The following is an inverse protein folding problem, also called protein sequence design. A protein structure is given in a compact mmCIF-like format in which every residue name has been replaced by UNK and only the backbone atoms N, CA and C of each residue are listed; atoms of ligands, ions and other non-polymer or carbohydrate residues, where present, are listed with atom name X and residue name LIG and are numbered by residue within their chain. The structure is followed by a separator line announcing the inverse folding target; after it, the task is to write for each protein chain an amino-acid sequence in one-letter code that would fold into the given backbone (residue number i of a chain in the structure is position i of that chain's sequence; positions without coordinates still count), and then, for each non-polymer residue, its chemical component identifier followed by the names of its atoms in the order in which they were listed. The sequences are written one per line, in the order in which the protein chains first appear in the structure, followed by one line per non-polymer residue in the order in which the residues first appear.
data_IF_009755223670
#
_entry.id   IF_009755223670
#
_cell.length_a   1.000
_cell.length_b   1.000
_cell.length_c   1.000
_cell.angle_alpha   90.00
_cell.angle_beta   90.00
_cell.angle_gamma   90.00
#
_symmetry.space_group_name_H-M   'P 1'
#
loop_
_entity.id
_entity.type
_entity.pdbx_description
1 polymer ?
#
# COMPACT_ATOMS: atom_id res chain seq x y z
N UNK A 1 17.42 30.46 23.99
CA UNK A 1 18.73 30.73 23.12
C UNK A 1 18.93 31.85 23.57
N UNK A 2 19.96 32.32 23.66
CA UNK A 2 21.30 33.52 24.03
C UNK A 2 21.68 33.65 22.43
N UNK A 3 22.59 34.86 22.48
CA UNK A 3 22.75 35.31 21.35
C UNK A 3 24.21 33.80 20.84
N UNK A 4 24.79 33.76 21.76
CA UNK A 4 25.66 32.13 21.27
C UNK A 4 25.00 31.15 20.80
N UNK A 5 23.81 31.13 21.05
CA UNK A 5 23.12 29.58 20.28
C UNK A 5 22.38 29.97 19.49
N UNK A 6 22.03 31.67 19.10
CA UNK A 6 21.77 31.94 17.83
C UNK A 6 22.50 32.09 16.94
N UNK A 7 23.93 32.76 16.95
CA UNK A 7 25.04 32.48 16.16
C UNK A 7 25.15 31.26 15.46
N UNK A 8 24.94 30.50 16.67
CA UNK A 8 25.42 28.97 15.66
C UNK A 8 24.21 28.61 14.85
N UNK A 9 22.63 28.77 14.88
CA UNK A 9 22.14 28.47 14.43
C UNK A 9 22.05 29.24 12.99
N UNK A 10 22.48 30.70 13.35
CA UNK A 10 22.76 31.07 12.06
C UNK A 10 23.82 30.86 11.23
N UNK A 11 25.14 30.31 11.33
CA UNK A 11 26.21 29.31 10.60
C UNK A 11 25.70 28.10 10.42
N UNK A 12 24.89 27.58 10.80
CA UNK A 12 24.20 26.26 10.28
C UNK A 12 23.06 26.51 9.02
N UNK A 13 22.79 27.45 9.40
CA UNK A 13 21.58 28.35 8.17
C UNK A 13 22.76 28.88 7.55
N UNK A 14 24.20 28.75 7.25
CA UNK A 14 25.12 29.27 5.98
C UNK A 14 25.32 30.69 5.84
N UNK A 15 25.25 31.68 7.09
CA UNK A 15 26.28 32.22 7.35
C UNK A 15 27.78 31.76 7.72
N UNK A 16 28.73 32.77 7.57
CA UNK A 16 30.05 32.61 8.21
C UNK A 16 29.70 33.14 9.19
N UNK A 17 30.83 32.57 10.56
CA UNK A 17 30.37 32.91 11.86
C UNK A 17 30.91 34.49 11.88
N UNK A 18 31.77 35.21 11.40
CA UNK A 18 31.61 36.60 11.41
C UNK A 18 30.37 38.15 10.60
N UNK A 19 29.44 36.80 10.00
CA UNK A 19 28.32 37.51 9.26
C UNK A 19 27.32 37.03 10.56
N UNK A 20 27.19 36.04 11.44
CA UNK A 20 25.95 35.81 12.07
C UNK A 20 26.38 36.86 13.44
N UNK A 21 27.48 36.87 14.00
CA UNK A 21 27.88 38.17 14.68
C UNK A 21 28.13 38.78 14.64
N UNK A 22 27.69 39.89 13.10
CA UNK A 22 27.59 40.86 12.81
C UNK A 22 26.10 41.41 12.85
N UNK A 23 25.57 40.43 12.25
CA UNK A 23 24.11 40.10 12.36
C UNK A 23 23.46 40.19 13.64
N UNK A 24 23.76 39.68 14.83
CA UNK A 24 23.04 39.43 15.69
C UNK A 24 23.72 40.46 16.54
N UNK A 25 24.78 41.28 16.63
CA UNK A 25 25.16 42.09 17.00
C UNK A 25 23.97 43.89 16.35
N UNK A 26 23.93 43.80 15.45
CA UNK A 26 23.13 44.41 14.66
C UNK A 26 21.71 44.53 14.81
N UNK A 27 21.15 43.19 15.45
CA UNK A 27 19.87 42.90 15.18
C UNK A 27 19.41 43.73 17.42
N UNK A 28 20.61 43.48 18.54
CA UNK A 28 20.81 44.29 19.49
C UNK A 28 21.18 45.59 19.32
N UNK A 29 21.53 46.69 18.48
CA UNK A 29 21.72 48.11 18.62
C UNK A 29 20.60 48.58 17.05
N UNK A 30 19.86 47.72 16.38
CA UNK A 30 18.92 48.26 15.78
C UNK A 30 19.12 49.23 14.83
N UNK A 31 20.03 50.03 14.63
CA UNK A 31 20.62 50.86 13.44
C UNK A 31 21.81 51.52 14.39
N UNK A 32 23.35 51.15 13.51
CA UNK A 32 24.55 51.30 14.15
C UNK A 32 25.76 51.93 12.82
N UNK A 33 26.91 52.36 12.79
CA UNK A 33 27.78 52.46 12.16
C UNK A 33 28.27 51.39 11.54
N UNK A 34 29.42 51.21 10.77
CA UNK A 34 30.25 49.74 10.68
C UNK A 34 31.36 49.78 12.00
N UNK A 35 31.51 51.05 12.36
CA UNK A 35 32.57 51.09 13.48
C UNK A 35 31.52 50.69 14.89
N UNK A 36 30.54 51.06 14.82
CA UNK A 36 29.68 50.45 16.15
C UNK A 36 29.65 49.23 16.40
N UNK A 37 29.11 48.80 14.98
CA UNK A 37 28.74 47.45 15.02
C UNK A 37 30.27 46.18 15.09
N UNK A 38 31.69 46.66 14.67
CA UNK A 38 32.87 46.38 14.91
C UNK A 38 33.10 46.34 16.35
N UNK A 39 32.76 47.06 17.15
CA UNK A 39 33.01 47.40 18.47
C UNK A 39 32.19 46.38 19.32
N UNK A 40 30.95 45.75 19.09
CA UNK A 40 30.13 45.56 19.06
C UNK A 40 30.12 43.71 19.20
N UNK A 41 30.85 43.43 18.55
CA UNK A 41 31.14 41.69 18.14
C UNK A 41 32.61 41.59 17.85
N UNK A 42 33.09 40.13 17.55
CA UNK A 42 34.78 39.95 17.44
C UNK A 42 34.53 40.06 15.82
N UNK A 43 34.33 40.52 15.14
CA UNK A 43 34.91 40.98 13.39
C UNK A 43 35.57 42.06 13.77
N UNK A 44 36.98 41.72 12.88
CA UNK A 44 38.01 42.70 12.91
C UNK A 44 37.65 43.69 11.92
N UNK A 45 37.85 45.01 12.15
CA UNK A 45 37.87 46.19 11.72
C UNK A 45 37.85 46.21 10.41
N UNK A 46 38.92 45.29 9.89
CA UNK A 46 39.18 45.69 8.23
C UNK A 46 37.91 44.49 7.41
N UNK A 47 37.82 43.32 8.16
CA UNK A 47 36.58 43.11 7.76
C UNK A 47 35.09 43.20 7.91
N UNK A 48 34.77 44.20 8.37
CA UNK A 48 33.41 44.78 8.86
C UNK A 48 32.29 45.04 7.61
N UNK A 49 33.77 45.70 6.89
CA UNK A 49 32.60 45.90 5.68
C UNK A 49 32.45 45.12 4.67
N UNK A 50 33.25 44.38 4.47
CA UNK A 50 32.48 42.99 3.32
C UNK A 50 31.84 42.06 3.81
N UNK A 51 31.45 42.23 5.18
CA UNK A 51 30.48 41.34 5.95
C UNK A 51 29.01 42.32 5.59
N UNK A 52 29.35 43.21 6.25
CA UNK A 52 28.27 43.89 6.04
C UNK A 52 27.30 43.71 4.53
N UNK A 53 28.18 43.76 3.32
CA UNK A 53 27.95 43.82 1.93
C UNK A 53 27.54 42.47 1.54
N UNK A 54 28.51 41.59 2.28
CA UNK A 54 27.53 40.18 2.11
C UNK A 54 26.28 39.52 2.44
N UNK A 55 26.33 40.27 3.79
CA UNK A 55 24.78 40.29 4.40
C UNK A 55 23.61 41.27 3.56
N UNK A 56 24.21 42.43 3.12
CA UNK A 56 23.27 43.06 2.45
C UNK A 56 22.82 42.47 1.11
N UNK A 57 23.83 41.86 0.14
CA UNK A 57 24.07 41.22 -0.72
C UNK A 57 22.33 39.66 -0.60
N UNK A 58 22.92 39.13 0.88
CA UNK A 58 21.69 37.82 0.98
C UNK A 58 20.64 38.61 1.43
N UNK A 59 20.41 40.11 1.52
CA UNK A 59 19.06 40.58 1.77
C UNK A 59 18.80 40.76 3.33
N UNK A 60 19.73 40.45 4.48
CA UNK A 60 19.63 40.46 5.63
C UNK A 60 19.59 41.68 6.38
N UNK A 61 20.01 42.66 5.85
CA UNK A 61 20.41 43.85 6.15
C UNK A 61 20.43 45.24 5.08
N UNK A 62 20.02 46.13 5.31
CA UNK A 62 20.16 47.09 4.07
C UNK A 62 21.20 48.24 5.03
N UNK A 63 21.78 48.81 3.74
CA UNK A 63 22.84 49.88 4.50
C UNK A 63 22.70 51.41 3.17
N UNK A 64 22.85 52.11 4.47
CA UNK A 64 22.87 53.35 3.71
C UNK A 64 24.23 54.56 4.30
N UNK A 65 24.26 55.29 3.48
CA UNK A 65 25.56 56.43 3.66
C UNK A 65 24.85 57.64 4.51
N UNK A 66 25.37 58.34 5.61
CA UNK A 66 25.47 59.18 6.30
C UNK A 66 26.70 59.91 6.80
N UNK A 67 26.89 60.36 7.60
CA UNK A 67 28.10 60.58 7.85
C UNK A 67 28.86 59.18 8.21
N UNK A 68 28.71 58.49 8.05
CA UNK A 68 29.69 57.03 7.92
C UNK A 68 28.33 55.83 7.17
N UNK A 69 29.29 55.11 6.65
CA UNK A 69 28.08 53.59 6.30
C UNK A 69 27.35 53.00 7.91
N UNK A 70 26.40 53.24 7.84
CA UNK A 70 25.43 52.78 8.59
C UNK A 70 24.67 51.67 8.14
N UNK A 71 24.42 50.80 9.05
CA UNK A 71 23.80 49.60 8.67
C UNK A 71 22.25 49.27 9.39
N UNK A 72 21.19 48.55 9.20
CA UNK A 72 20.22 48.23 9.62
C UNK A 72 19.66 46.69 9.50
N UNK A 73 19.01 45.99 10.38
CA UNK A 73 18.85 44.75 9.55
C UNK A 73 17.31 44.92 8.95
N UNK A 74 17.07 44.42 7.62
CA UNK A 74 15.72 44.04 7.38
C UNK A 74 14.33 43.92 7.66
N UNK A 75 13.73 43.64 7.44
CA UNK A 75 12.43 43.04 7.79
C UNK A 75 12.77 41.62 8.11
N UNK A 76 12.49 40.46 9.38
CA UNK A 76 12.72 39.57 9.51
C UNK A 76 12.21 37.77 8.31
N UNK A 77 11.26 38.43 8.08
CA UNK A 77 10.64 37.64 7.48
C UNK A 77 11.25 36.60 5.78
N UNK A 78 12.22 37.28 5.43
CA UNK A 78 13.46 36.82 4.56
C UNK A 78 13.90 35.46 5.23
N UNK A 79 14.67 36.42 6.30
CA UNK A 79 15.61 35.23 7.28
C UNK A 79 14.85 34.47 7.68
N UNK A 80 13.42 34.59 8.03
CA UNK A 80 12.54 33.24 9.22
C UNK A 80 11.77 32.46 8.05
N UNK A 81 11.61 32.60 6.60
CA UNK A 81 11.38 32.22 5.17
C UNK A 81 12.62 31.16 5.05
N UNK A 82 13.53 31.71 5.29
CA UNK A 82 15.38 31.37 4.68
C UNK A 82 15.44 29.40 5.44
N UNK A 83 15.30 29.74 7.51
CA UNK A 83 15.29 29.09 8.40
C UNK A 83 14.31 28.12 8.14
N UNK A 84 13.28 28.44 8.04
CA UNK A 84 11.95 27.59 7.86
C UNK A 84 11.98 26.05 6.90
N UNK A 85 12.11 27.31 5.24
CA UNK A 85 12.65 26.39 4.23
C UNK A 85 13.70 24.94 4.86
N UNK A 86 14.68 25.65 5.16
CA UNK A 86 16.09 24.60 5.64
C UNK A 86 15.63 23.52 6.78
N UNK A 87 14.75 24.00 7.88
CA UNK A 87 14.30 22.81 8.56
C UNK A 87 13.19 22.01 8.13
N UNK A 88 12.46 22.70 7.34
CA UNK A 88 11.51 21.56 6.25
C UNK A 88 12.14 20.40 5.79
N UNK A 89 13.82 21.04 5.12
CA UNK A 89 14.64 19.98 3.72
C UNK A 89 15.17 18.96 5.27
N UNK A 90 15.65 19.44 6.43
CA UNK A 90 15.86 18.32 7.31
C UNK A 90 15.00 17.75 7.89
N UNK A 91 14.04 17.88 7.76
CA UNK A 91 12.76 17.12 8.42
C UNK A 91 12.48 16.14 7.62
N UNK A 92 12.30 16.73 6.14
CA UNK A 92 11.62 15.32 5.56
C UNK A 92 12.99 14.18 4.82
N UNK A 93 14.44 15.34 4.88
CA UNK A 93 15.59 13.92 4.55
C UNK A 93 15.72 13.14 5.74
N UNK A 94 15.15 13.67 7.06
CA UNK A 94 15.41 12.42 8.28
C UNK A 94 13.99 11.51 8.18
N UNK A 95 12.92 11.61 7.57
CA UNK A 95 11.85 11.27 7.30
C UNK A 95 11.97 10.27 5.86
N UNK A 96 13.27 10.30 4.97
CA UNK A 96 13.28 9.70 3.93
C UNK A 96 14.23 8.94 4.18
N UNK A 97 15.12 9.13 5.20
CA UNK A 97 16.04 8.24 5.54
C UNK A 97 15.43 7.03 6.65
N UNK A 98 14.64 7.53 7.39
CA UNK A 98 13.93 6.36 8.28
C UNK A 98 13.21 5.29 7.46
N UNK A 99 12.71 5.56 6.36
CA UNK A 99 12.07 5.26 5.25
C UNK A 99 12.21 4.01 4.98
N UNK A 100 13.63 4.60 4.17
CA UNK A 100 14.71 4.00 3.60
C UNK A 100 14.99 2.88 4.41
N UNK A 101 15.47 3.34 5.70
CA UNK A 101 16.54 2.54 6.54
C UNK A 101 15.18 0.71 6.74
N UNK A 102 14.35 1.74 6.95
CA UNK A 102 13.08 0.66 7.30
C UNK A 102 12.31 -0.92 6.15
N UNK A 103 12.75 -0.11 5.03
CA UNK A 103 12.40 -0.92 3.99
C UNK A 103 13.20 -2.05 3.40
N UNK A 104 12.56 -3.30 3.50
CA UNK A 104 13.51 -4.52 3.50
C UNK A 104 14.09 -4.09 2.22
N UNK A 105 14.98 -4.82 1.85
CA UNK A 105 15.86 -5.04 0.78
C UNK A 105 14.68 -6.48 0.47
N UNK A 106 14.17 -6.94 -0.64
CA UNK A 106 13.47 -7.86 -0.78
C UNK A 106 13.65 -8.20 -2.38
N UNK A 107 14.66 -9.49 -2.51
CA UNK A 107 14.86 -9.57 -3.94
C UNK A 107 13.75 -10.59 -3.92
N UNK A 108 13.67 -10.87 -5.92
CA UNK A 108 12.56 -12.01 -5.87
C UNK A 108 12.93 -13.19 -5.02
N UNK A 109 12.01 -14.37 -4.75
CA UNK A 109 12.50 -15.22 -4.14
C UNK A 109 12.68 -15.12 -2.75
N UNK A 110 12.89 -14.47 -2.06
CA UNK A 110 13.14 -14.25 -0.82
C UNK A 110 11.95 -13.83 0.37
N UNK A 111 12.17 -14.20 1.56
CA UNK A 111 11.23 -14.07 2.56
C UNK A 111 12.40 -13.11 3.69
N UNK A 112 11.81 -12.10 3.96
CA UNK A 112 12.34 -11.33 5.05
C UNK A 112 11.38 -10.88 6.17
N UNK A 113 11.98 -10.75 7.46
CA UNK A 113 11.90 -10.99 8.70
C UNK A 113 11.58 -9.91 9.11
N UNK A 114 10.79 -9.03 9.62
CA UNK A 114 10.61 -7.23 9.74
C UNK A 114 10.22 -7.31 11.55
N UNK A 115 11.02 -6.74 12.36
CA UNK A 115 11.00 -6.79 13.66
C UNK A 115 9.73 -5.88 14.41
N UNK A 116 9.27 -4.83 13.53
CA UNK A 116 8.13 -3.70 13.87
C UNK A 116 6.98 -4.45 13.18
N UNK A 117 5.62 -4.03 13.75
CA UNK A 117 4.43 -4.67 12.93
C UNK A 117 4.21 -3.07 12.14
N UNK A 118 4.38 -1.93 12.72
CA UNK A 118 4.30 -0.78 11.56
C UNK A 118 4.89 -1.33 10.05
N UNK A 119 6.21 -1.84 10.51
CA UNK A 119 7.25 -1.89 9.18
C UNK A 119 6.19 -2.76 8.25
N UNK A 120 5.29 -3.77 8.14
CA UNK A 120 4.60 -5.08 8.02
C UNK A 120 3.03 -4.26 7.10
N UNK A 121 2.67 -3.24 8.27
CA UNK A 121 1.20 -2.50 7.35
C UNK A 121 1.84 -1.64 6.19
N UNK A 122 2.88 -0.84 6.80
CA UNK A 122 3.19 0.31 5.66
C UNK A 122 3.98 -0.20 4.32
N UNK A 123 4.26 -1.35 4.44
CA UNK A 123 4.94 -2.20 3.32
C UNK A 123 3.27 -2.84 2.73
N UNK A 124 2.18 -3.01 3.48
CA UNK A 124 1.15 -3.19 3.09
C UNK A 124 0.42 -2.11 1.93
N UNK A 125 0.68 -1.18 2.46
CA UNK A 125 0.27 0.08 2.08
C UNK A 125 0.73 0.63 0.34
N UNK A 126 1.84 0.17 0.40
CA UNK A 126 2.71 0.37 -0.78
C UNK A 126 2.16 -0.63 -1.60
N UNK A 127 2.26 -1.78 -0.91
CA UNK A 127 1.54 -3.25 -2.02
C UNK A 127 0.41 -2.92 -2.73
N UNK A 128 -0.44 -2.39 -2.10
CA UNK A 128 -2.24 -2.47 -2.34
C UNK A 128 -1.80 -1.29 -3.20
N UNK A 129 -1.19 -0.15 -2.84
CA UNK A 129 -1.11 0.77 -3.91
C UNK A 129 -0.50 0.48 -5.36
N UNK A 130 0.49 -0.23 -5.42
CA UNK A 130 0.90 -0.82 -6.60
C UNK A 130 -0.29 -2.27 -7.15
N UNK A 131 -1.27 -2.42 -6.77
CA UNK A 131 -1.89 -3.75 -7.76
C UNK A 131 -2.60 -3.66 -8.09
N UNK A 132 -2.44 -4.64 -8.91
CA UNK A 132 -3.32 -4.55 -10.65
C UNK A 132 -4.08 -5.40 -10.77
N UNK A 133 -4.36 -7.10 -10.13
CA UNK A 133 -5.14 -7.66 -10.00
C UNK A 133 -6.11 -8.06 -9.21
N UNK A 134 -5.28 -8.10 -7.99
CA UNK A 134 -6.32 -8.85 -6.34
C UNK A 134 -5.29 -8.67 -5.42
N UNK A 135 -6.03 -8.45 -4.65
CA UNK A 135 -5.84 -8.19 -3.23
C UNK A 135 -6.77 -9.36 -2.19
N UNK A 136 -5.78 -10.22 -1.04
CA UNK A 136 -6.76 -11.05 -0.09
C UNK A 136 -6.54 -10.37 0.94
N UNK A 137 -7.38 -9.55 1.73
CA UNK A 137 -6.82 -8.67 2.96
C UNK A 137 -7.62 -9.29 4.68
N UNK A 138 -6.48 -10.12 5.38
CA UNK A 138 -7.04 -10.36 6.75
C UNK A 138 -6.70 -9.15 7.80
N UNK A 139 -7.81 -8.89 8.19
CA UNK A 139 -7.33 -7.30 9.50
C UNK A 139 -8.35 -7.51 10.69
N UNK A 140 -8.15 -6.69 11.77
CA UNK A 140 -9.04 -6.32 12.39
C UNK A 140 -9.61 -4.95 12.25
N UNK A 141 -10.17 -4.28 13.03
CA UNK A 141 -11.16 -2.76 12.99
C UNK A 141 -10.22 -1.85 12.44
N UNK A 142 -9.09 -1.64 13.39
CA UNK A 142 -8.02 -1.05 13.44
C UNK A 142 -7.06 -0.76 12.27
N UNK A 143 -6.56 -2.14 11.83
CA UNK A 143 -5.83 -2.31 10.88
C UNK A 143 -6.66 -2.10 9.19
N UNK A 144 -7.65 -2.30 9.04
CA UNK A 144 -8.87 -1.45 7.99
C UNK A 144 -8.63 -0.64 8.00
N UNK A 145 -9.25 0.14 9.06
CA UNK A 145 -8.59 1.87 8.76
C UNK A 145 -7.47 2.43 8.40
N UNK A 146 -6.13 1.75 8.84
CA UNK A 146 -4.89 1.87 8.79
C UNK A 146 -4.68 2.07 6.94
N UNK A 147 -5.67 0.70 5.86
CA UNK A 147 -5.07 0.56 4.80
C UNK A 147 -6.58 1.01 3.91
N UNK A 148 -7.71 1.41 4.86
CA UNK A 148 -8.67 1.56 3.77
C UNK A 148 -9.02 2.50 2.62
N UNK A 149 -7.99 3.98 2.63
CA UNK A 149 -7.77 4.69 1.45
C UNK A 149 -6.84 4.11 0.42
N UNK A 150 -6.11 3.14 1.03
CA UNK A 150 -5.11 2.33 -0.22
C UNK A 150 -6.43 1.18 -1.01
N UNK A 151 -7.02 0.77 -0.12
CA UNK A 151 -7.93 -0.49 -0.50
C UNK A 151 -9.27 0.38 -1.59
N UNK A 152 -9.30 1.52 -0.81
CA UNK A 152 -10.51 2.56 -2.16
C UNK A 152 -9.91 2.51 -3.18
N UNK A 153 -8.52 3.17 -3.26
CA UNK A 153 -7.83 3.61 -4.38
C UNK A 153 -7.56 2.13 -5.19
N UNK A 154 -7.45 1.23 -5.02
CA UNK A 154 -7.37 -0.22 -5.51
C UNK A 154 -8.52 -0.64 -6.16
N UNK A 155 -9.58 -1.02 -5.29
CA UNK A 155 -11.03 -1.23 -5.50
C UNK A 155 -11.72 -0.05 -7.02
N UNK A 156 -11.50 1.41 -7.57
CA UNK A 156 -12.01 2.06 -7.87
C UNK A 156 -10.83 1.95 -9.04
N UNK A 157 -9.67 1.28 -9.29
CA UNK A 157 -8.96 0.53 -10.40
C UNK A 157 -9.33 -0.43 -11.22
N UNK A 158 -10.12 -1.50 -10.25
CA UNK A 158 -11.29 -2.51 -10.70
C UNK A 158 -10.23 -3.61 -10.22
N UNK A 159 -9.42 -3.45 -8.97
CA UNK A 159 -8.76 -4.64 -8.48
C UNK A 159 -9.88 -5.14 -7.77
N UNK A 160 -9.66 -6.95 -7.81
CA UNK A 160 -10.59 -7.64 -7.03
C UNK A 160 -9.98 -7.73 -5.58
N UNK A 161 -10.79 -7.59 -4.96
CA UNK A 161 -10.75 -7.25 -3.15
C UNK A 161 -11.57 -8.05 -2.62
N UNK A 162 -10.60 -9.03 -1.48
CA UNK A 162 -11.77 -10.19 -0.28
C UNK A 162 -11.08 -9.42 0.72
N UNK A 163 -11.61 -8.96 1.83
CA UNK A 163 -12.06 -8.45 2.81
C UNK A 163 -12.58 -9.20 3.95
N UNK A 164 -11.29 -9.94 4.81
CA UNK A 164 -11.87 -10.42 5.79
C UNK A 164 -11.21 -9.50 7.32
N UNK A 165 -12.21 -9.17 8.16
CA UNK A 165 -12.43 -8.42 9.09
C UNK A 165 -12.88 -9.38 10.39
N UNK A 166 -11.88 -9.11 11.15
CA UNK A 166 -11.85 -9.90 12.47
C UNK A 166 -12.68 -8.74 13.65
N UNK A 167 -13.33 -8.99 14.07
CA UNK A 167 -14.36 -8.54 15.66
C UNK A 167 -13.96 -9.30 16.73
N UNK A 168 -12.96 -8.62 17.73
CA UNK A 168 -13.17 -9.64 18.85
C UNK A 168 -14.60 -9.51 19.65
N UNK A 169 -15.12 -10.46 20.60
CA UNK A 169 -16.07 -10.63 21.37
C UNK A 169 -16.29 -9.16 21.72
N UNK A 170 -17.08 -8.19 21.44
CA UNK A 170 -17.69 -7.06 22.43
C UNK A 170 -17.13 -5.79 20.88
N UNK A 171 -16.50 -6.02 20.21
CA UNK A 171 -16.09 -5.14 19.16
C UNK A 171 -17.21 -5.14 17.91
N UNK A 172 -17.63 -3.83 17.64
CA UNK A 172 -18.61 -3.60 16.30
C UNK A 172 -17.66 -4.31 15.12
N UNK A 173 -18.50 -4.50 14.21
CA UNK A 173 -18.31 -4.65 12.89
C UNK A 173 -18.39 -3.49 12.46
N UNK A 174 -17.39 -2.69 11.72
CA UNK A 174 -17.09 -1.46 10.52
C UNK A 174 -18.35 -1.21 10.23
N UNK A 175 -19.07 -0.12 10.20
CA UNK A 175 -20.27 -0.03 9.57
C UNK A 175 -20.47 -0.32 7.82
N UNK A 176 -21.20 -0.76 7.44
CA UNK A 176 -21.51 -1.10 5.75
C UNK A 176 -20.95 0.22 4.77
N UNK A 177 -21.04 1.45 5.64
CA UNK A 177 -20.86 2.45 4.16
C UNK A 177 -19.36 2.32 4.55
N UNK A 178 -18.52 2.22 5.60
CA UNK A 178 -17.72 2.49 6.02
C UNK A 178 -16.91 1.31 4.67
N UNK A 179 -16.97 -0.02 4.62
CA UNK A 179 -16.72 -0.96 3.77
C UNK A 179 -17.15 -1.02 2.57
N UNK A 180 -18.28 -0.43 1.92
CA UNK A 180 -18.64 -0.06 0.81
C UNK A 180 -17.86 0.88 0.01
N UNK A 181 -17.29 0.44 -1.09
CA UNK A 181 -16.24 0.58 -2.38
C UNK A 181 -14.93 0.42 -1.44
N UNK A 182 -14.65 -0.12 -0.77
CA UNK A 182 -13.18 -0.88 -0.47
C UNK A 182 -13.10 -2.49 -1.07
N UNK A 183 -13.87 -2.73 -1.16
CA UNK A 183 -13.58 -4.56 -1.90
C UNK A 183 -14.52 -4.81 -2.77
N UNK A 184 -14.71 -6.25 -3.11
CA UNK A 184 -15.70 -6.69 -4.02
C UNK A 184 -16.56 -7.66 -2.84
N UNK A 185 -15.59 -7.96 -2.01
CA UNK A 185 -16.61 -8.85 -0.63
C UNK A 185 -15.97 -9.03 0.27
N UNK A 186 -16.65 -8.91 1.30
CA UNK A 186 -16.18 -8.20 3.00
C UNK A 186 -17.00 -9.99 3.67
N UNK A 187 -16.55 -10.34 4.32
CA UNK A 187 -16.52 -11.62 5.16
C UNK A 187 -16.60 -10.95 6.88
N UNK A 188 -16.81 -10.97 7.68
CA UNK A 188 -16.48 -11.18 8.71
C UNK A 188 -16.44 -12.25 9.75
N UNK A 189 -15.08 -12.82 10.87
CA UNK A 189 -15.05 -13.54 11.69
C UNK A 189 -14.49 -13.30 13.38
N UNK A 190 -15.03 -14.08 14.28
CA UNK A 190 -15.42 -13.88 15.39
C UNK A 190 -13.82 -14.65 16.01
N UNK A 191 -12.93 -15.20 15.15
CA UNK A 191 -11.52 -15.84 15.54
C UNK A 191 -10.57 -14.92 15.52
N UNK A 192 -9.40 -14.67 16.15
CA UNK A 192 -8.35 -13.76 16.36
C UNK A 192 -7.60 -14.65 15.13
N UNK A 193 -6.60 -13.85 14.28
CA UNK A 193 -6.05 -14.37 13.29
C UNK A 193 -4.64 -13.20 13.13
N UNK A 194 -3.74 -13.46 12.30
CA UNK A 194 -2.48 -12.62 11.89
C UNK A 194 -3.52 -11.11 11.30
N UNK A 195 -2.46 -10.32 11.12
CA UNK A 195 -2.80 -9.64 10.02
C UNK A 195 -2.29 -10.15 8.57
N UNK A 196 -3.14 -10.15 7.59
CA UNK A 196 -2.72 -10.87 6.25
C UNK A 196 -2.95 -9.96 5.10
N UNK A 197 -2.09 -10.04 4.39
CA UNK A 197 -2.36 -9.15 2.85
C UNK A 197 -1.81 -9.80 2.24
N UNK A 198 -2.27 -10.14 1.11
CA UNK A 198 -1.91 -10.69 -0.67
C UNK A 198 -2.21 -10.21 -1.74
N UNK A 199 -1.20 -9.87 -2.43
CA UNK A 199 -1.41 -9.05 -3.36
C UNK A 199 -0.34 -10.06 -4.91
N UNK A 200 -1.91 -9.56 -5.55
CA UNK A 200 -1.63 -10.33 -7.42
C UNK A 200 -0.65 -11.67 -7.57
N UNK A 201 -0.81 -12.28 -6.27
CA UNK A 201 -0.29 -13.72 -6.24
C UNK A 201 1.47 -13.89 -6.17
N UNK A 202 2.09 -12.85 -5.74
CA UNK A 202 3.08 -12.05 -5.79
C UNK A 202 3.66 -11.68 -4.36
N UNK A 203 3.36 -11.46 -3.63
CA UNK A 203 3.51 -10.73 -2.59
C UNK A 203 2.47 -11.42 -1.37
N UNK A 204 2.92 -12.01 0.28
CA UNK A 204 2.33 -11.51 0.88
C UNK A 204 2.97 -10.87 2.14
N UNK A 205 2.31 -10.43 2.84
CA UNK A 205 2.56 -9.16 4.34
C UNK A 205 1.72 -10.04 5.41
N UNK A 206 2.69 -10.99 6.34
CA UNK A 206 1.86 -11.25 7.39
C UNK A 206 2.60 -10.77 8.81
N UNK A 207 1.55 -10.60 10.02
CA UNK A 207 2.14 -10.36 11.04
C UNK A 207 1.09 -11.27 11.98
N UNK A 208 1.75 -11.45 12.71
CA UNK A 208 0.85 -12.43 14.15
C UNK A 208 0.52 -11.53 15.09
N UNK A 209 -0.96 -12.24 15.77
CA UNK A 209 -1.69 -11.04 16.64
C UNK A 209 -0.81 -10.37 17.61
N UNK A 210 -1.24 -9.29 18.21
CA UNK A 210 -0.31 -8.34 19.46
C UNK A 210 -0.50 -9.34 20.24
N UNK A 211 -1.01 -10.48 20.45
CA UNK A 211 -0.83 -11.42 21.83
C UNK A 211 -0.01 -12.64 21.75
N UNK A 212 0.74 -12.68 20.52
CA UNK A 212 1.81 -13.61 20.21
C UNK A 212 3.03 -13.29 21.25
N UNK A 213 3.36 -14.21 21.25
CA UNK A 213 4.97 -14.52 21.51
C UNK A 213 5.81 -14.06 20.99
N UNK A 214 5.37 -14.18 19.37
CA UNK A 214 6.36 -13.60 18.26
C UNK A 214 5.58 -12.59 17.50
N UNK A 215 6.46 -11.72 17.86
CA UNK A 215 5.96 -10.25 17.50
C UNK A 215 7.58 -10.08 16.49
N UNK A 216 7.02 -10.29 15.15
CA UNK A 216 7.82 -10.12 14.45
C UNK A 216 6.92 -10.04 13.22
N UNK A 217 6.91 -9.10 11.67
CA UNK A 217 6.20 -9.68 10.59
C UNK A 217 7.30 -10.40 10.08
N UNK A 218 6.30 -11.03 9.02
CA UNK A 218 7.03 -11.63 7.62
C UNK A 218 6.66 -11.24 6.31
N UNK A 219 7.65 -10.54 5.67
CA UNK A 219 7.21 -9.80 4.07
C UNK A 219 8.01 -11.34 2.78
N UNK A 220 6.68 -11.60 1.81
CA UNK A 220 7.21 -12.85 1.12
C UNK A 220 7.18 -12.62 -0.14
N UNK A 221 8.16 -12.53 -1.29
CA UNK A 221 8.11 -11.94 -2.21
C UNK A 221 8.26 -13.16 -3.26
N UNK A 222 7.45 -14.12 -3.64
CA UNK A 222 7.70 -15.33 -4.21
C UNK A 222 6.02 -15.81 -4.42
N UNK A 223 6.02 -16.34 -5.69
CA UNK A 223 4.84 -17.02 -6.16
C UNK A 223 4.65 -18.49 -5.94
N UNK A 224 5.60 -19.21 -5.56
CA UNK A 224 5.15 -21.08 -4.70
C UNK A 224 4.58 -20.57 -3.27
N UNK A 225 5.66 -19.54 -2.57
CA UNK A 225 4.76 -19.46 -1.49
C UNK A 225 3.65 -18.45 -0.83
N UNK A 226 3.23 -17.68 -1.93
CA UNK A 226 2.27 -16.97 -1.74
C UNK A 226 1.02 -17.70 -2.06
N UNK A 227 1.00 -19.06 -3.22
CA UNK A 227 0.37 -20.15 -3.22
C UNK A 227 -0.26 -21.10 -1.52
N UNK A 228 0.94 -20.99 -0.45
CA UNK A 228 0.66 -22.00 0.71
C UNK A 228 -0.34 -20.25 1.35
N UNK A 229 0.01 -19.11 1.35
CA UNK A 229 -0.80 -18.30 2.04
C UNK A 229 -2.07 -17.91 1.42
N UNK A 230 -2.28 -17.92 0.40
CA UNK A 230 -3.48 -18.36 -0.78
C UNK A 230 -4.32 -19.09 -0.04
N UNK A 231 -3.91 -20.69 0.48
CA UNK A 231 -4.87 -21.53 0.83
C UNK A 231 -4.75 -21.14 2.34
N UNK A 232 -4.53 -20.49 3.38
CA UNK A 232 -4.33 -20.28 4.74
C UNK A 232 -5.32 -19.62 4.61
N UNK A 233 -5.80 -17.92 3.64
CA UNK A 233 -6.71 -17.35 3.71
C UNK A 233 -7.95 -17.77 3.36
N UNK A 234 -8.15 -18.73 2.00
CA UNK A 234 -9.23 -19.29 1.82
C UNK A 234 -10.22 -20.30 3.08
N UNK A 235 -9.01 -20.91 3.52
CA UNK A 235 -9.52 -22.31 4.58
C UNK A 235 -9.64 -21.39 6.09
N UNK A 236 -8.72 -20.57 6.46
CA UNK A 236 -8.67 -19.84 7.96
C UNK A 236 -9.16 -18.54 7.81
N UNK A 237 -9.43 -17.86 6.92
CA UNK A 237 -10.00 -16.31 6.89
C UNK A 237 -11.40 -16.21 6.47
N UNK A 238 -11.16 -17.16 5.14
CA UNK A 238 -12.60 -16.68 4.16
C UNK A 238 -13.85 -17.65 4.05
N UNK A 239 -13.59 -18.97 4.15
CA UNK A 239 -14.39 -19.88 3.80
C UNK A 239 -15.49 -20.48 4.44
N UNK A 240 -14.99 -20.22 5.85
CA UNK A 240 -16.08 -20.42 6.52
C UNK A 240 -16.60 -19.02 7.34
N UNK A 241 -16.40 -18.47 7.02
CA UNK A 241 -17.61 -17.13 7.78
C UNK A 241 -18.19 -16.59 6.68
N UNK A 242 -19.48 -16.22 7.45
CA UNK A 242 -20.35 -15.60 6.82
C UNK A 242 -20.05 -14.21 5.90
N UNK A 243 -20.49 -13.84 4.76
CA UNK A 243 -20.94 -12.76 4.13
C UNK A 243 -21.26 -11.60 4.68
N UNK A 244 -20.52 -10.86 4.77
CA UNK A 244 -20.68 -8.93 5.34
C UNK A 244 -21.22 -8.35 4.51
N UNK A 245 -20.67 -8.01 3.26
CA UNK A 245 -20.82 -7.13 1.95
C UNK A 245 -20.63 -8.04 1.02
N UNK A 246 -20.88 -7.77 -0.40
CA UNK A 246 -20.68 -8.32 -1.75
C UNK A 246 -20.98 -7.32 -3.03
N UNK A 247 -20.54 -6.97 -3.64
CA UNK A 247 -21.33 -6.15 -4.98
C UNK A 247 -21.60 -7.42 -6.04
N UNK A 248 -21.32 -8.44 -6.06
CA UNK A 248 -22.00 -9.38 -6.83
C UNK A 248 -23.61 -9.46 -6.75
N UNK A 249 -24.38 -8.98 -7.80
CA UNK A 249 -25.69 -9.03 -8.06
C UNK A 249 -25.45 -10.32 -8.96
N UNK A 250 -27.15 -10.06 -9.10
CA UNK A 250 -27.42 -12.07 -10.16
C UNK A 250 -26.81 -10.83 -11.42
N UNK A 251 -27.61 -9.64 -11.88
CA UNK A 251 -27.23 -9.03 -12.86
C UNK A 251 -25.97 -8.33 -13.73
N UNK A 252 -24.93 -8.56 -13.15
CA UNK A 252 -24.07 -7.93 -13.31
C UNK A 252 -23.16 -9.12 -13.51
N UNK A 253 -22.07 -8.85 -14.60
CA UNK A 253 -21.14 -9.96 -14.65
C UNK A 253 -20.41 -10.05 -13.68
N UNK A 254 -20.04 -11.37 -13.12
CA UNK A 254 -19.29 -11.50 -11.83
C UNK A 254 -18.00 -12.11 -12.59
N UNK A 255 -17.03 -11.11 -11.87
CA UNK A 255 -15.34 -11.56 -12.59
C UNK A 255 -14.79 -12.46 -10.46
N UNK A 256 -14.30 -13.68 -11.23
CA UNK A 256 -13.55 -14.61 -10.50
C UNK A 256 -11.99 -14.39 -10.63
N UNK A 257 -10.90 -13.90 -9.36
CA UNK A 257 -9.69 -14.06 -9.83
C UNK A 257 -9.56 -15.52 -8.80
N UNK A 258 -9.72 -16.67 -9.22
CA UNK A 258 -10.08 -18.10 -8.12
C UNK A 258 -10.98 -19.00 -9.17
N UNK A 259 -10.80 -19.75 -9.93
CA UNK A 259 -11.49 -20.59 -10.43
C UNK A 259 -12.31 -21.26 -9.21
N UNK A 260 -11.65 -21.72 -8.13
CA UNK A 260 -12.31 -22.67 -6.98
C UNK A 260 -13.00 -21.88 -7.00
N UNK A 261 -13.51 -20.57 -6.65
CA UNK A 261 -14.82 -19.86 -6.33
C UNK A 261 -15.86 -19.75 -7.20
N UNK A 262 -15.29 -19.22 -8.39
CA UNK A 262 -16.22 -19.64 -9.70
C UNK A 262 -16.87 -20.72 -9.79
N UNK A 263 -16.09 -22.20 -9.81
CA UNK A 263 -16.93 -22.94 -9.45
C UNK A 263 -18.00 -23.37 -8.58
N UNK A 264 -17.67 -23.03 -7.60
CA UNK A 264 -18.65 -22.81 -6.18
C UNK A 264 -19.78 -22.55 -6.25
N UNK A 265 -19.80 -21.11 -7.32
CA UNK A 265 -21.22 -20.23 -7.25
C UNK A 265 -21.73 -20.84 -8.58
N UNK A 266 -20.99 -21.06 -9.49
CA UNK A 266 -21.34 -21.65 -11.58
C UNK A 266 -22.19 -23.23 -10.80
N UNK A 267 -21.37 -24.06 -9.91
CA UNK A 267 -21.92 -25.31 -10.22
C UNK A 267 -23.41 -25.50 -9.81
N UNK A 268 -24.16 -25.20 -8.85
CA UNK A 268 -25.07 -25.55 -8.58
C UNK A 268 -25.99 -24.70 -9.89
N UNK A 269 -25.66 -23.44 -10.46
CA UNK A 269 -26.25 -23.10 -11.51
C UNK A 269 -26.62 -23.80 -12.94
N UNK A 270 -25.71 -24.81 -13.06
CA UNK A 270 -25.37 -25.26 -13.85
C UNK A 270 -25.92 -26.82 -13.55
N UNK A 271 -26.41 -27.47 -12.33
CA UNK A 271 -27.28 -28.59 -11.77
C UNK A 271 -28.78 -27.81 -12.05
N UNK A 272 -28.88 -26.85 -11.92
CA UNK A 272 -30.12 -26.20 -12.79
C UNK A 272 -30.58 -25.97 -14.00
N UNK A 273 -29.82 -26.53 -14.69
CA UNK A 273 -29.69 -26.43 -16.08
C UNK A 273 -29.51 -24.86 -16.66
N UNK A 274 -28.60 -24.37 -16.09
CA UNK A 274 -28.27 -22.94 -16.59
C UNK A 274 -27.52 -23.01 -17.66
N UNK A 275 -27.38 -22.02 -18.48
CA UNK A 275 -26.26 -21.57 -19.41
C UNK A 275 -26.16 -20.43 -19.52
N UNK A 276 -24.45 -20.74 -19.12
CA UNK A 276 -23.57 -19.77 -18.69
C UNK A 276 -22.58 -19.52 -19.32
N UNK A 277 -22.35 -17.91 -20.14
CA UNK A 277 -21.12 -17.74 -20.43
C UNK A 277 -20.10 -16.73 -19.66
N UNK A 278 -18.87 -17.23 -20.25
CA UNK A 278 -17.73 -16.94 -19.69
C UNK A 278 -17.11 -16.34 -20.52
N UNK A 279 -16.13 -15.71 -19.94
CA UNK A 279 -14.31 -15.08 -20.89
C UNK A 279 -13.52 -15.44 -19.79
N UNK A 280 -12.11 -16.03 -20.18
CA UNK A 280 -11.25 -16.14 -19.24
C UNK A 280 -10.36 -16.10 -19.85
N UNK A 281 -9.36 -15.37 -19.24
CA UNK A 281 -7.90 -14.44 -19.06
C UNK A 281 -6.82 -15.70 -18.59
N UNK A 282 -5.99 -15.44 -19.31
CA UNK A 282 -5.15 -17.04 -18.86
C UNK A 282 -3.85 -16.97 -19.18
N UNK A 283 -3.12 -17.67 -19.09
CA UNK A 283 -2.41 -18.24 -20.08
C UNK A 283 -1.85 -20.05 -20.52
N UNK A 284 -2.03 -20.08 -21.62
CA UNK A 284 -1.96 -21.68 -22.06
C UNK A 284 -0.83 -22.57 -21.43
N UNK A 285 -0.69 -23.92 -20.90
CA UNK A 285 0.02 -24.56 -19.61
C UNK A 285 1.25 -24.89 -20.55
N UNK A 286 1.27 -25.16 -22.24
CA UNK A 286 1.90 -25.92 -23.07
C UNK A 286 3.01 -24.73 -23.26
N UNK A 287 2.66 -23.55 -24.28
CA UNK A 287 3.18 -22.44 -24.47
C UNK A 287 3.63 -21.28 -23.71
N UNK A 288 3.18 -21.14 -22.33
CA UNK A 288 2.79 -20.24 -21.79
C UNK A 288 2.39 -18.93 -22.30
N UNK A 289 1.86 -18.56 -23.40
CA UNK A 289 1.80 -17.75 -23.78
C UNK A 289 0.03 -16.96 -23.10
N UNK A 290 -0.12 -15.55 -23.23
CA UNK A 290 -1.25 -15.05 -23.10
C UNK A 290 -2.53 -15.47 -23.60
N UNK A 291 -3.60 -15.70 -23.11
CA UNK A 291 -4.54 -16.32 -23.93
C UNK A 291 -6.24 -15.52 -23.30
N UNK A 292 -7.02 -15.52 -24.43
CA UNK A 292 -8.18 -14.46 -23.48
C UNK A 292 -9.82 -15.88 -24.56
N UNK A 293 -10.40 -16.47 -23.71
CA UNK A 293 -11.19 -17.41 -24.29
C UNK A 293 -12.19 -16.76 -23.94
N UNK A 294 -13.53 -16.84 -24.82
CA UNK A 294 -15.23 -16.78 -24.70
C UNK A 294 -15.95 -17.69 -24.75
N UNK A 295 -16.23 -18.02 -24.30
CA UNK A 295 -17.47 -19.22 -24.46
C UNK A 295 -18.29 -19.80 -23.26
N UNK A 296 -19.06 -20.82 -23.46
CA UNK A 296 -19.76 -21.28 -22.64
C UNK A 296 -19.47 -22.45 -21.67
N UNK A 297 -19.49 -22.15 -20.60
CA UNK A 297 -19.17 -23.18 -19.78
C UNK A 297 -20.22 -24.84 -19.40
N UNK A 298 -19.23 -25.70 -19.92
CA UNK A 298 -20.20 -27.06 -20.28
C UNK A 298 -20.25 -27.61 -18.98
N UNK A 299 -19.33 -28.13 -18.27
CA UNK A 299 -18.69 -28.80 -17.48
C UNK A 299 -17.68 -28.18 -16.33
N UNK A 300 -17.65 -29.20 -14.86
CA UNK A 300 -16.85 -29.13 -14.18
C UNK A 300 -16.36 -30.15 -13.32
N UNK A 301 -15.16 -30.38 -13.36
CA UNK A 301 -14.46 -31.58 -12.87
C UNK A 301 -13.64 -31.48 -11.56
N UNK A 302 -13.45 -31.99 -10.73
CA UNK A 302 -12.66 -32.07 -9.46
C UNK A 302 -12.47 -33.10 -9.03
N UNK A 303 -11.17 -33.67 -8.00
CA UNK A 303 -10.96 -34.55 -7.62
C UNK A 303 -12.06 -35.67 -6.86
N UNK A 304 -12.71 -36.45 -6.81
CA UNK A 304 -13.43 -36.63 -5.66
C UNK A 304 -15.30 -36.43 -6.08
N UNK A 305 -15.65 -35.75 -7.43
CA UNK A 305 -17.03 -35.46 -7.59
C UNK A 305 -17.57 -36.65 -8.15
N UNK A 306 -18.84 -36.69 -7.52
CA UNK A 306 -20.02 -37.52 -7.87
C UNK A 306 -20.98 -36.51 -8.00
N UNK A 307 -21.72 -36.57 -9.60
CA UNK A 307 -22.13 -35.74 -10.09
C UNK A 307 -23.40 -35.73 -9.47
N UNK A 308 -24.54 -34.08 -9.36
CA UNK A 308 -25.74 -34.12 -8.56
C UNK A 308 -26.07 -33.56 -7.44
N UNK A 309 -25.53 -32.81 -6.77
CA UNK A 309 -25.41 -32.09 -6.01
C UNK A 309 -25.57 -30.64 -5.61
N UNK A 310 -27.07 -30.74 -5.14
CA UNK A 310 -27.41 -28.94 -4.99
C UNK A 310 -26.60 -27.85 -3.86
N UNK A 311 -25.96 -28.57 -2.85
CA UNK A 311 -24.91 -27.60 -2.50
C UNK A 311 -23.65 -27.73 -2.73
N UNK A 312 -23.09 -26.42 -2.34
CA UNK A 312 -21.55 -26.16 -2.95
C UNK A 312 -20.81 -27.17 -2.58
N UNK A 313 -19.69 -27.27 -3.34
CA UNK A 313 -18.60 -28.17 -3.30
C UNK A 313 -17.76 -27.75 -1.75
N UNK A 314 -17.58 -28.82 -1.13
CA UNK A 314 -16.74 -28.66 -0.20
C UNK A 314 -15.23 -28.40 -0.07
N UNK A 315 -14.83 -27.00 0.49
CA UNK A 315 -13.03 -26.78 0.15
C UNK A 315 -12.24 -28.01 0.03
N UNK A 316 -12.48 -28.80 0.86
CA UNK A 316 -11.45 -30.08 1.05
C UNK A 316 -11.28 -30.69 -0.33
N UNK A 317 -12.84 -30.69 -1.04
CA UNK A 317 -12.46 -31.18 -2.22
C UNK A 317 -11.92 -30.52 -3.26
N UNK A 318 -12.11 -29.55 -3.36
CA UNK A 318 -11.14 -28.58 -4.30
C UNK A 318 -9.80 -28.40 -3.55
N UNK A 319 -8.92 -28.78 -3.04
CA UNK A 319 -7.55 -29.25 -2.41
C UNK A 319 -7.27 -30.00 -3.82
N UNK A 320 -7.88 -30.92 -4.23
CA UNK A 320 -7.33 -31.63 -5.91
C UNK A 320 -6.70 -30.68 -6.69
N UNK A 321 -7.22 -31.35 -7.90
CA UNK A 321 -7.59 -30.99 -9.42
C UNK A 321 -8.77 -30.56 -9.22
N UNK A 322 -8.85 -29.44 -10.17
CA UNK A 322 -10.29 -28.55 -10.48
C UNK A 322 -9.78 -27.83 -11.68
N UNK A 323 -10.95 -28.71 -12.67
CA UNK A 323 -11.18 -27.86 -13.94
C UNK A 323 -12.73 -27.35 -14.33
N UNK A 324 -12.92 -26.51 -15.32
CA UNK A 324 -14.00 -26.06 -16.31
C UNK A 324 -13.68 -26.38 -17.50
N UNK A 325 -14.84 -26.68 -18.35
CA UNK A 325 -14.74 -26.83 -19.55
C UNK A 325 -15.35 -25.83 -20.31
N UNK A 326 -14.47 -25.22 -21.09
CA UNK A 326 -15.41 -23.65 -21.78
C UNK A 326 -15.45 -23.95 -23.60
N UNK A 327 -16.57 -24.30 -23.64
CA UNK A 327 -16.66 -24.44 -25.35
C UNK A 327 -16.80 -22.79 -25.86
N UNK A 328 -16.28 -22.86 -26.78
CA UNK A 328 -15.49 -21.68 -27.95
C UNK A 328 -16.29 -21.42 -29.11
N UNK A 329 -16.02 -21.05 -29.97
CA UNK A 329 -16.06 -21.11 -31.72
C UNK A 329 -15.08 -21.86 -32.26
N UNK A 330 -13.67 -21.87 -31.44
CA UNK A 330 -12.49 -22.63 -32.00
C UNK A 330 -12.49 -23.73 -31.55
N UNK A 331 -13.30 -24.24 -30.01
CA UNK A 331 -12.78 -25.35 -29.80
C UNK A 331 -13.46 -25.86 -28.37
N UNK A 332 -12.95 -26.72 -27.89
CA UNK A 332 -13.47 -27.07 -26.32
C UNK A 332 -12.19 -26.97 -25.63
N UNK A 333 -12.12 -26.45 -24.44
CA UNK A 333 -10.25 -26.36 -23.12
C UNK A 333 -10.94 -26.76 -22.04
N UNK A 334 -10.42 -27.36 -21.61
CA UNK A 334 -10.23 -27.62 -19.97
C UNK A 334 -9.21 -26.58 -19.49
N UNK A 335 -10.20 -25.81 -18.40
CA UNK A 335 -9.53 -24.29 -17.47
C UNK A 335 -8.89 -24.76 -15.93
N UNK A 336 -8.06 -24.79 -16.10
CA UNK A 336 -7.57 -24.91 -14.52
C UNK A 336 -7.42 -23.59 -13.64
N UNK A 337 -7.21 -23.90 -12.54
CA UNK A 337 -7.01 -22.60 -11.51
C UNK A 337 -5.36 -22.09 -11.19
N UNK A 338 -5.34 -21.54 -10.32
CA UNK A 338 -3.92 -21.26 -10.19
C UNK A 338 -3.03 -22.70 -10.00
N UNK A 339 -1.99 -22.56 -10.93
CA UNK A 339 -0.67 -23.61 -10.87
C UNK A 339 -1.41 -24.70 -11.92
N UNK A 340 -2.49 -24.68 -12.87
CA UNK A 340 -2.93 -25.67 -13.34
C UNK A 340 -1.57 -26.12 -14.38
N UNK A 341 -1.50 -27.37 -14.17
CA UNK A 341 -1.04 -28.30 -15.52
C UNK A 341 -1.42 -29.21 -16.34
N UNK A 342 -2.35 -29.86 -15.95
CA UNK A 342 -3.10 -30.93 -16.62
C UNK A 342 -4.04 -30.49 -17.90
N UNK A 343 -4.92 -29.20 -17.46
CA UNK A 343 -5.45 -28.54 -18.11
C UNK A 343 -4.46 -27.27 -19.34
N UNK A 344 -5.45 -27.15 -20.29
CA UNK A 344 -4.84 -26.19 -21.39
C UNK A 344 -4.94 -24.91 -21.52
N UNK A 345 -5.19 -24.42 -20.54
CA UNK A 345 -5.28 -23.13 -19.79
C UNK A 345 -5.42 -22.94 -18.15
N UNK A 346 -3.87 -22.16 -17.79
CA UNK A 346 -4.02 -21.09 -16.53
C UNK A 346 -5.26 -19.96 -16.43
N UNK A 347 -5.93 -20.14 -15.53
CA UNK A 347 -6.79 -19.20 -15.77
C UNK A 347 -6.45 -17.87 -14.39
N UNK A 348 -6.10 -16.92 -14.79
CA UNK A 348 -5.81 -15.81 -13.80
C UNK A 348 -7.10 -14.93 -13.57
N UNK A 349 -8.38 -14.82 -14.63
CA UNK A 349 -9.51 -13.96 -14.36
C UNK A 349 -10.69 -14.66 -14.79
N UNK A 350 -11.47 -14.96 -14.65
CA UNK A 350 -13.43 -15.63 -15.13
C UNK A 350 -14.11 -15.08 -14.99
N UNK A 351 -14.42 -14.42 -15.78
CA UNK A 351 -15.71 -13.41 -16.02
C UNK A 351 -17.25 -13.89 -16.78
N UNK A 352 -17.78 -14.28 -15.44
CA UNK A 352 -19.44 -15.09 -15.96
C UNK A 352 -19.80 -13.60 -16.60
N UNK A 353 -20.11 -14.00 -17.94
CA UNK A 353 -21.04 -12.66 -18.65
C UNK A 353 -22.32 -12.76 -18.32
N UNK A 354 -22.83 -13.67 -18.47
CA UNK A 354 -24.37 -13.92 -18.54
C UNK A 354 -24.57 -15.51 -18.33
N UNK A 355 -26.08 -15.70 -17.42
CA UNK A 355 -26.65 -16.74 -16.72
C UNK A 355 -27.87 -16.88 -17.03
N UNK A 356 -28.35 -18.02 -18.43
CA UNK A 356 -29.78 -18.01 -18.57
C UNK A 356 -30.24 -19.22 -18.09
N UNK A 357 -31.74 -19.66 -17.85
CA UNK A 357 -32.76 -20.70 -17.45
C UNK A 357 -33.06 -20.69 -18.58
N UNK A 358 -33.30 -22.28 -19.15
CA UNK A 358 -34.08 -22.67 -20.22
C UNK A 358 -35.74 -22.20 -19.64
#
# INVERSE_FOLDING_TARGET
MDDSELTDVLEDAGLSPYQAEAYVALLGLGTASATDIADSCDVPDPRIYDVLRDLETKGYIETFQQDSLTARARNPDVVLEDLRSRSSKYLNAAETIEERWNQPEISDHEVSIVKRFETVVSRARELIEAAENQIQVGVDPEQFYAVREELIAAHDRGVNIKLSICTGAGEDVPPLSDIEGTCAEARNREIPAPFFVLVDRTWTCFAPHHDSVNEYGVLVKDRTHTYVFHWFFLTCLWEIWDTLYTERTPETPTTYVDLRHAVRDIEPLLNEDATIEAVVVGYDTETKESVELTGRVTGIDYTGSNIGRTDPVPLAQLAGRISATLVTDDGTYEVGGWGAVIEEVEATEITITNVEYE
#
